data_IF_254287250083
#
_entry.id   IF_254287250083
#
_cell.length_a   1.000
_cell.length_b   1.000
_cell.length_c   1.000
_cell.angle_alpha   90.00
_cell.angle_beta   90.00
_cell.angle_gamma   90.00
#
_symmetry.space_group_name_H-M   'P 1'
#
loop_
_entity.id
_entity.type
_entity.pdbx_description
1 polymer ?
#
# COMPACT_ATOMS: atom_id res chain seq x y z
N UNK A 1 -21.54 11.62 34.50
CA UNK A 1 -22.42 11.32 33.56
C UNK A 1 -21.62 10.66 32.06
N UNK A 2 -21.09 9.41 32.16
CA UNK A 2 -19.95 9.50 30.92
C UNK A 2 -20.90 9.39 29.56
N UNK A 3 -20.82 10.25 28.86
CA UNK A 3 -21.51 10.53 27.51
C UNK A 3 -20.55 9.14 27.07
N UNK A 4 -21.33 7.49 26.38
CA UNK A 4 -20.49 6.55 25.27
C UNK A 4 -20.31 7.30 24.96
N UNK A 5 -18.41 7.47 24.34
CA UNK A 5 -18.65 7.80 22.58
C UNK A 5 -19.08 6.55 21.34
N UNK A 6 -19.89 6.86 21.17
CA UNK A 6 -20.51 6.64 19.55
C UNK A 6 -19.36 6.01 18.68
N UNK A 7 -18.37 5.11 19.03
CA UNK A 7 -17.74 4.18 18.37
C UNK A 7 -18.90 4.51 16.18
N UNK A 8 -18.43 5.55 16.10
CA UNK A 8 -18.66 5.72 14.22
C UNK A 8 -18.62 4.66 13.53
N UNK A 9 -19.96 3.87 13.34
CA UNK A 9 -19.64 2.53 12.49
C UNK A 9 -18.75 3.23 11.27
N UNK A 10 -17.91 2.43 10.52
CA UNK A 10 -16.88 2.01 9.38
C UNK A 10 -17.84 2.16 8.28
N UNK A 11 -17.79 3.03 7.18
CA UNK A 11 -18.65 3.01 6.19
C UNK A 11 -18.07 1.77 5.60
N UNK A 12 -19.03 1.23 4.42
CA UNK A 12 -18.37 -0.35 3.96
C UNK A 12 -17.12 -0.07 3.03
N UNK A 13 -17.21 1.07 2.23
CA UNK A 13 -15.32 1.14 1.49
C UNK A 13 -14.70 0.96 2.72
N UNK A 14 -14.82 1.84 3.87
CA UNK A 14 -13.50 1.40 5.21
C UNK A 14 -13.25 0.36 4.74
N UNK A 15 -14.30 -0.53 5.45
CA UNK A 15 -14.24 -2.04 5.47
C UNK A 15 -13.85 -3.01 5.10
N UNK A 16 -14.05 -2.55 3.32
CA UNK A 16 -13.07 -3.00 2.29
C UNK A 16 -11.67 -2.93 2.15
N UNK A 17 -11.87 -1.42 2.29
CA UNK A 17 -10.21 -1.47 2.27
C UNK A 17 -9.33 -1.69 3.50
N UNK A 18 -10.14 -2.14 4.62
CA UNK A 18 -9.58 -2.38 5.63
C UNK A 18 -9.45 -4.18 5.23
N UNK A 19 -10.11 -4.75 4.74
CA UNK A 19 -10.28 -6.17 4.68
C UNK A 19 -8.62 -6.49 3.37
N UNK A 20 -8.54 -5.75 1.88
CA UNK A 20 -7.79 -5.37 1.27
C UNK A 20 -6.19 -5.16 2.00
N UNK A 21 -6.00 -4.19 3.26
CA UNK A 21 -4.72 -3.89 3.17
C UNK A 21 -4.22 -5.00 4.35
N UNK A 22 -5.33 -6.22 5.02
CA UNK A 22 -4.75 -6.76 6.02
C UNK A 22 -4.54 -8.17 4.97
N UNK A 23 -5.18 -8.46 3.73
CA UNK A 23 -4.45 -9.30 2.97
C UNK A 23 -3.42 -9.17 2.17
N UNK A 24 -3.07 -7.84 1.74
CA UNK A 24 -2.19 -7.61 0.69
C UNK A 24 -1.14 -7.16 1.84
N UNK A 25 -1.35 -6.11 2.48
CA UNK A 25 -0.17 -5.30 3.03
C UNK A 25 1.12 -6.04 3.84
N UNK A 26 0.38 -7.58 4.28
CA UNK A 26 1.83 -8.51 5.19
C UNK A 26 2.77 -9.00 3.65
N UNK A 27 2.02 -9.35 2.91
CA UNK A 27 2.51 -10.00 1.52
C UNK A 27 3.47 -9.13 0.39
N UNK A 28 2.89 -7.85 0.52
CA UNK A 28 3.48 -6.86 -0.32
C UNK A 28 5.11 -6.36 0.31
N UNK A 29 4.66 -6.09 2.19
CA UNK A 29 5.76 -5.50 2.70
C UNK A 29 6.60 -6.89 2.88
N UNK A 30 6.65 -8.31 3.18
CA UNK A 30 7.25 -9.04 3.16
C UNK A 30 8.67 -9.02 1.42
N UNK A 31 7.50 -9.08 0.45
CA UNK A 31 8.24 -8.69 -1.01
C UNK A 31 8.96 -7.64 -0.90
N UNK A 32 8.99 -6.16 -0.22
CA UNK A 32 9.79 -4.79 -0.05
C UNK A 32 10.42 -5.30 0.53
N UNK A 33 10.56 -6.37 1.59
CA UNK A 33 11.93 -6.73 2.66
C UNK A 33 12.96 -7.52 1.90
N UNK A 34 12.32 -8.22 0.99
CA UNK A 34 13.42 -8.99 0.17
C UNK A 34 14.28 -8.37 -0.81
N UNK A 35 13.66 -6.86 -1.10
CA UNK A 35 14.52 -6.14 -2.20
C UNK A 35 14.79 -5.00 -2.16
N UNK A 36 14.31 -4.54 -1.07
CA UNK A 36 15.12 -3.04 0.01
C UNK A 36 15.97 -3.30 1.26
N UNK A 37 17.02 -3.01 1.56
CA UNK A 37 17.66 -3.15 2.83
C UNK A 37 17.10 -2.54 3.91
N UNK A 38 16.56 -1.40 4.16
CA UNK A 38 15.37 -0.75 4.68
C UNK A 38 14.68 -1.22 5.23
N UNK A 39 14.44 -1.29 6.69
CA UNK A 39 13.00 -1.55 7.02
C UNK A 39 12.05 0.10 6.44
N UNK A 40 12.39 0.62 6.95
CA UNK A 40 11.73 1.92 6.76
C UNK A 40 11.49 2.43 4.90
N UNK A 41 12.59 1.97 4.16
CA UNK A 41 12.39 1.80 2.90
C UNK A 41 11.48 1.01 2.76
N UNK A 42 11.18 0.26 3.13
CA UNK A 42 10.19 -1.32 2.78
C UNK A 42 8.67 -0.20 3.28
N UNK A 43 8.72 0.18 4.74
CA UNK A 43 7.40 0.52 4.62
C UNK A 43 6.72 2.19 4.41
N UNK A 44 7.69 2.88 4.15
CA UNK A 44 6.85 3.64 3.29
C UNK A 44 6.84 3.39 1.99
N UNK A 45 7.40 2.64 0.79
CA UNK A 45 6.58 1.93 -0.20
C UNK A 45 5.45 1.67 -0.02
N UNK A 46 5.25 0.72 1.12
CA UNK A 46 4.15 0.05 1.81
C UNK A 46 3.37 0.92 1.34
N UNK A 47 3.41 1.99 2.55
CA UNK A 47 2.14 3.15 2.73
C UNK A 47 1.85 3.72 1.30
N UNK A 48 2.88 4.16 0.59
CA UNK A 48 3.13 5.13 -1.02
C UNK A 48 1.95 3.87 -2.38
N UNK A 49 2.02 2.57 -2.00
CA UNK A 49 0.88 1.57 -2.48
C UNK A 49 -0.25 1.77 -2.00
N UNK A 50 -0.24 1.68 -0.88
CA UNK A 50 -1.86 1.88 -0.45
C UNK A 50 -2.29 3.29 -0.43
N UNK A 51 -1.87 4.42 -0.60
CA UNK A 51 -1.67 5.72 -1.00
C UNK A 51 -2.42 5.62 -2.26
N UNK A 52 -1.65 5.21 -3.22
CA UNK A 52 -2.28 5.32 -4.64
C UNK A 52 -3.28 4.61 -4.99
N UNK A 53 -3.99 3.45 -4.39
CA UNK A 53 -5.60 2.89 -4.07
C UNK A 53 -6.20 3.56 -3.59
N UNK A 54 -6.36 4.38 -2.53
CA UNK A 54 -6.86 5.40 -2.14
C UNK A 54 -7.15 6.68 -3.22
N UNK A 55 -5.77 7.25 -3.88
CA UNK A 55 -6.13 8.07 -4.84
C UNK A 55 -7.28 7.36 -6.29
N UNK A 56 -6.76 6.31 -6.60
CA UNK A 56 -7.71 5.90 -7.25
C UNK A 56 -9.22 5.31 -7.07
N UNK A 57 -9.89 6.06 -7.66
CA UNK A 57 -11.84 5.66 -7.48
C UNK A 57 -11.70 4.54 -7.90
N UNK A 58 -11.58 3.97 -9.42
CA UNK A 58 -12.34 3.00 -10.02
C UNK A 58 -11.53 1.72 -9.53
N UNK A 59 -10.27 2.08 -7.85
CA UNK A 59 -9.90 0.79 -7.98
C UNK A 59 -10.88 -0.29 -6.99
N UNK A 60 -12.08 0.45 -6.22
CA UNK A 60 -12.97 -0.71 -5.47
C UNK A 60 -13.62 -1.23 -6.42
N UNK A 61 -13.88 -0.76 -7.90
CA UNK A 61 -14.75 -1.42 -8.37
C UNK A 61 -14.20 -2.40 -9.21
N UNK A 62 -12.91 -2.85 -9.29
CA UNK A 62 -12.24 -3.57 -9.83
C UNK A 62 -12.37 -5.22 -8.56
N UNK A 63 -12.52 -6.13 -9.84
CA UNK A 63 -12.62 -7.75 -8.74
C UNK A 63 -11.10 -7.94 -8.12
N UNK A 64 -11.10 -9.11 -7.01
CA UNK A 64 -10.40 -8.78 -6.49
C UNK A 64 -8.62 -9.55 -7.25
N UNK A 65 -8.80 -10.60 -8.30
CA UNK A 65 -7.98 -10.76 -8.79
C UNK A 65 -7.24 -9.55 -9.64
N UNK A 66 -8.12 -8.76 -10.27
CA UNK A 66 -7.44 -7.38 -10.69
C UNK A 66 -6.75 -6.32 -9.54
N UNK A 67 -7.65 -6.05 -8.48
CA UNK A 67 -6.86 -5.76 -7.23
C UNK A 67 -5.45 -6.16 -7.31
N UNK A 68 -5.12 -7.61 -6.88
CA UNK A 68 -4.26 -8.45 -6.85
C UNK A 68 -3.42 -7.91 -7.59
N UNK A 69 -3.04 -7.99 -9.23
CA UNK A 69 -2.66 -7.75 -10.21
C UNK A 69 -2.34 -6.17 -10.02
N UNK A 70 -2.79 -5.24 -9.65
CA UNK A 70 -2.86 -3.55 -9.70
C UNK A 70 -1.66 -3.88 -8.82
N UNK A 71 -2.07 -4.35 -7.75
CA UNK A 71 -0.62 -3.85 -6.21
C UNK A 71 0.24 -4.56 -6.66
N UNK A 72 0.58 -5.73 -7.69
CA UNK A 72 1.77 -6.44 -7.53
C UNK A 72 2.34 -5.13 -8.56
N UNK A 73 2.01 -4.69 -9.88
CA UNK A 73 2.16 -4.09 -10.52
C UNK A 73 2.76 -2.49 -10.34
N UNK A 74 1.84 -2.08 -9.01
CA UNK A 74 2.47 -0.69 -8.51
C UNK A 74 3.67 -1.02 -7.58
N UNK A 75 3.92 -2.02 -6.88
CA UNK A 75 4.99 -2.75 -5.85
C UNK A 75 5.85 -2.78 -7.03
N UNK A 76 5.49 -3.93 -7.69
CA UNK A 76 7.01 -3.34 -8.75
C UNK A 76 7.67 -1.96 -9.01
N UNK A 77 6.73 -0.78 -9.60
CA UNK A 77 6.85 0.38 -10.53
C UNK A 77 7.62 1.00 -9.12
N UNK A 78 7.47 1.12 -7.99
CA UNK A 78 7.38 1.95 -7.14
C UNK A 78 9.04 1.33 -6.53
N UNK A 79 9.20 0.01 -6.07
CA UNK A 79 10.67 -0.31 -6.22
C UNK A 79 11.54 -0.10 -7.50
N UNK A 80 11.50 -0.05 -8.48
CA UNK A 80 12.22 0.56 -9.69
C UNK A 80 11.95 1.88 -9.62
N UNK A 81 11.46 2.49 -9.34
CA UNK A 81 11.69 3.87 -8.60
C UNK A 81 12.93 4.08 -8.28
N UNK A 82 12.57 3.58 -6.69
CA UNK A 82 13.64 3.65 -5.40
C UNK A 82 14.97 3.40 -6.07
N UNK A 83 14.85 2.36 -6.87
CA UNK A 83 16.31 1.98 -7.11
C UNK A 83 17.02 3.06 -8.39
N UNK A 84 15.91 3.72 -9.35
CA UNK A 84 16.44 4.68 -9.89
C UNK A 84 16.80 5.73 -9.33
N UNK A 85 16.43 6.25 -8.47
CA UNK A 85 16.39 7.38 -7.26
C UNK A 85 17.81 7.39 -6.73
N UNK A 86 18.28 5.92 -6.17
CA UNK A 86 19.57 5.83 -5.49
C UNK A 86 20.22 6.02 -6.57
N UNK A 87 20.00 5.37 -7.43
CA UNK A 87 21.31 5.45 -9.24
C UNK A 87 21.71 6.81 -9.40
N UNK A 88 20.69 7.98 -9.16
CA UNK A 88 20.87 9.18 -9.80
C UNK A 88 21.65 10.36 -8.43
N UNK A 89 21.88 9.60 -7.09
CA UNK A 89 22.31 10.59 -6.50
C UNK A 89 23.49 9.79 -6.03
N UNK A 90 24.18 9.43 -7.25
CA UNK A 90 26.07 9.09 -7.30
C UNK A 90 26.25 10.27 -7.07
N UNK A 91 27.92 10.53 -6.13
CA UNK A 91 28.34 11.54 -5.99
C UNK A 91 28.75 12.28 -7.57
N UNK A 92 28.82 13.61 -7.51
CA UNK A 92 29.95 14.89 -8.05
C UNK A 92 31.19 14.72 -7.07
#
# INVERSE_FOLDING_TARGET
>A
MYQPLQIKKATAAEEQFTALYQLYAPRLFTYLRLHLRSQEDAEDVLVDIFMACLEKPSFQDLSEPQQAKWLWRVARNKLVDVYRQKSTRGPL
#
